data_IF_684659789462
#
_entry.id   IF_684659789462
#
_cell.length_a   1.000
_cell.length_b   1.000
_cell.length_c   1.000
_cell.angle_alpha   90.00
_cell.angle_beta   90.00
_cell.angle_gamma   90.00
#
_symmetry.space_group_name_H-M   'P 1'
#
loop_
_entity.id
_entity.type
_entity.pdbx_description
1 polymer ?
#
# COMPACT_ATOMS: atom_id res chain seq x y z
N UNK A 1 17.33 17.79 12.13
CA UNK A 1 17.33 15.78 11.55
C UNK A 1 16.85 15.54 12.50
N UNK A 2 17.18 15.13 13.86
CA UNK A 2 16.07 14.09 14.68
C UNK A 2 14.59 14.58 14.68
N UNK A 3 14.12 15.10 15.05
CA UNK A 3 12.61 16.10 14.76
C UNK A 3 12.03 15.77 13.13
N UNK A 4 12.23 16.56 12.46
CA UNK A 4 12.18 15.60 10.89
C UNK A 4 11.84 14.51 10.87
N UNK A 5 13.22 13.50 11.25
CA UNK A 5 12.82 11.79 11.07
C UNK A 5 11.81 11.35 11.79
N UNK A 6 11.71 11.67 12.99
CA UNK A 6 10.38 11.09 14.14
C UNK A 6 9.31 11.63 13.47
N UNK A 7 8.90 12.83 12.83
CA UNK A 7 7.78 13.48 12.06
C UNK A 7 7.76 12.35 10.81
N UNK A 8 8.62 11.98 10.40
CA UNK A 8 8.46 10.70 8.77
C UNK A 8 8.33 9.87 9.22
N UNK A 9 8.49 9.36 10.27
CA UNK A 9 8.81 8.14 11.12
C UNK A 9 7.32 7.84 11.44
N UNK A 10 7.17 9.22 12.09
CA UNK A 10 5.45 9.05 13.32
C UNK A 10 4.08 8.70 11.52
N UNK A 11 4.72 9.91 10.78
CA UNK A 11 3.54 9.48 9.21
C UNK A 11 3.65 7.77 8.51
N UNK A 12 4.98 7.50 8.52
CA UNK A 12 4.98 6.33 7.80
C UNK A 12 3.86 5.09 8.43
N UNK A 13 3.83 5.18 10.38
CA UNK A 13 3.43 4.58 10.83
C UNK A 13 1.51 4.78 10.59
N UNK A 14 1.26 5.34 10.46
CA UNK A 14 0.11 5.90 10.12
C UNK A 14 -0.40 5.07 8.91
N UNK A 15 0.30 5.19 7.75
CA UNK A 15 0.33 5.03 6.53
C UNK A 15 0.61 3.57 6.46
N UNK A 16 1.18 2.69 7.57
CA UNK A 16 1.22 1.34 7.59
C UNK A 16 -0.11 0.47 8.23
N UNK A 17 -0.34 1.60 9.46
CA UNK A 17 -2.24 1.22 10.33
C UNK A 17 -3.02 1.33 9.05
N UNK A 18 -3.12 2.52 8.26
CA UNK A 18 -4.44 2.21 7.14
C UNK A 18 -4.52 0.85 6.22
N UNK A 19 -2.94 0.80 5.47
CA UNK A 19 -2.34 0.03 4.78
C UNK A 19 -3.22 -1.22 5.52
N UNK A 20 -2.40 -2.00 6.62
CA UNK A 20 -3.21 -3.05 7.80
C UNK A 20 -4.16 -3.46 7.49
N UNK A 21 -4.94 -2.10 7.78
CA UNK A 21 -6.27 -1.83 7.84
C UNK A 21 -7.25 -2.11 6.81
N UNK A 22 -6.84 -1.76 5.71
CA UNK A 22 -7.58 -1.79 4.31
C UNK A 22 -7.38 -3.42 3.68
N UNK A 23 -6.21 -3.82 4.10
CA UNK A 23 -5.51 -5.17 3.55
C UNK A 23 -6.26 -6.18 4.85
N UNK A 24 -6.70 -5.94 5.66
CA UNK A 24 -7.12 -7.41 7.19
C UNK A 24 -8.89 -6.84 6.09
N UNK A 25 -9.55 -5.73 6.02
CA UNK A 25 -10.75 -5.37 6.01
C UNK A 25 -11.09 -5.80 4.32
N UNK A 26 -10.28 -5.72 3.17
CA UNK A 26 -10.22 -6.23 1.93
C UNK A 26 -9.82 -7.56 1.33
N UNK A 27 -8.73 -7.99 2.17
CA UNK A 27 -7.85 -8.74 1.71
C UNK A 27 -8.60 -10.88 2.08
N UNK A 28 -9.96 -10.79 2.68
CA UNK A 28 -10.61 -11.53 3.04
C UNK A 28 -11.61 -11.49 1.54
N UNK A 29 -11.82 -10.68 0.89
CA UNK A 29 -12.26 -10.84 -0.38
C UNK A 29 -11.55 -11.16 -1.59
N UNK A 30 -10.01 -10.67 -1.55
CA UNK A 30 -9.26 -11.01 -2.39
C UNK A 30 -8.59 -12.32 -2.20
N UNK A 31 -8.53 -13.08 -1.34
CA UNK A 31 -8.01 -14.45 -1.02
C UNK A 31 -8.84 -15.37 -2.09
N UNK A 32 -10.08 -15.13 -2.90
CA UNK A 32 -11.31 -16.32 -3.02
C UNK A 32 -11.90 -15.91 -4.17
N UNK A 33 -11.80 -15.36 -5.36
CA UNK A 33 -12.56 -15.24 -6.30
C UNK A 33 -11.16 -14.70 -7.91
N UNK A 34 -10.05 -15.16 -7.88
CA UNK A 34 -9.37 -15.07 -9.37
C UNK A 34 -8.67 -15.97 -9.68
N UNK A 35 -9.04 -17.13 -9.10
CA UNK A 35 -8.31 -18.14 -9.59
C UNK A 35 -9.31 -18.65 -10.51
N UNK A 36 -9.01 -18.34 -11.73
CA UNK A 36 -9.14 -19.32 -13.13
C UNK A 36 -10.35 -18.52 -13.73
N UNK A 37 -10.43 -17.49 -14.55
CA UNK A 37 -10.72 -17.46 -16.15
C UNK A 37 -10.32 -16.56 -16.81
N UNK A 38 -9.51 -16.64 -18.30
CA UNK A 38 -8.81 -16.01 -18.81
C UNK A 38 -10.27 -16.22 -19.98
N UNK A 39 -11.62 -15.35 -19.67
CA UNK A 39 -12.33 -15.02 -20.59
C UNK A 39 -12.37 -13.91 -20.92
N UNK A 40 -11.35 -13.90 -22.01
CA UNK A 40 -11.14 -12.64 -23.12
C UNK A 40 -12.09 -11.58 -23.89
N UNK A 41 -13.08 -12.08 -23.51
CA UNK A 41 -14.50 -11.35 -24.61
C UNK A 41 -15.55 -10.63 -23.83
N UNK A 42 -15.12 -10.52 -22.66
CA UNK A 42 -16.44 -9.45 -22.21
C UNK A 42 -15.51 -8.63 -21.19
N UNK A 43 -15.53 -6.90 -22.14
CA UNK A 43 -14.96 -6.11 -20.89
C UNK A 43 -16.04 -5.56 -20.47
N UNK A 44 -15.80 -6.44 -19.07
CA UNK A 44 -16.76 -6.09 -17.93
C UNK A 44 -16.38 -4.63 -17.39
N UNK A 45 -17.28 -3.81 -17.03
CA UNK A 45 -17.09 -2.50 -16.40
C UNK A 45 -16.55 -2.64 -15.45
N UNK A 46 -15.58 -1.40 -14.82
CA UNK A 46 -14.70 -1.70 -13.46
C UNK A 46 -15.69 -1.81 -12.19
N UNK A 47 -15.24 -3.08 -11.73
CA UNK A 47 -15.47 -4.16 -10.20
C UNK A 47 -15.67 -2.84 -9.52
N UNK A 48 -16.01 -2.98 -8.21
CA UNK A 48 -15.35 -2.91 -6.70
C UNK A 48 -14.07 -3.00 -6.10
N UNK A 49 -14.05 -4.47 -7.07
CA UNK A 49 -12.85 -4.57 -6.40
C UNK A 49 -11.28 -4.70 -7.38
N UNK A 50 -11.71 -4.08 -8.45
CA UNK A 50 -10.61 -3.77 -9.86
C UNK A 50 -10.32 -2.07 -8.88
N UNK A 51 -11.27 -1.13 -7.96
CA UNK A 51 -10.72 -0.14 -7.65
C UNK A 51 -10.23 -0.37 -5.90
N UNK A 52 -10.28 -0.94 -5.35
CA UNK A 52 -9.52 -1.97 -3.91
C UNK A 52 -8.40 -2.38 -4.76
N UNK A 53 -8.48 -3.02 -5.82
CA UNK A 53 -7.23 -3.57 -6.06
C UNK A 53 -6.03 -2.73 -6.59
N UNK A 54 -6.68 -1.56 -7.25
CA UNK A 54 -6.05 -0.38 -7.45
C UNK A 54 -5.45 0.61 -6.55
N UNK A 55 -6.00 0.78 -5.62
CA UNK A 55 -5.89 1.52 -4.14
C UNK A 55 -5.04 0.91 -3.25
N UNK A 56 -4.95 -0.65 -3.16
CA UNK A 56 -4.23 -1.69 -2.55
C UNK A 56 -2.32 -0.83 -3.18
N UNK A 57 -2.64 -1.27 -4.30
CA UNK A 57 -1.74 -0.97 -5.19
C UNK A 57 -0.90 0.49 -5.21
N UNK A 58 -1.68 1.40 -5.52
CA UNK A 58 -1.27 2.83 -4.67
C UNK A 58 -0.39 3.04 -3.52
N UNK A 59 -1.53 2.34 -2.06
CA UNK A 59 -1.27 2.71 -1.05
C UNK A 59 0.53 1.98 -0.86
N UNK A 60 0.52 0.69 -1.21
CA UNK A 60 1.69 -0.46 -1.01
C UNK A 60 3.00 0.27 -1.82
N UNK A 61 2.98 1.00 -2.86
CA UNK A 61 3.93 1.75 -3.62
C UNK A 61 4.09 2.82 -2.70
N UNK A 62 3.08 3.49 -2.12
CA UNK A 62 3.43 5.19 -1.53
C UNK A 62 4.39 4.76 -0.02
N UNK A 63 3.47 3.78 0.67
CA UNK A 63 4.68 3.37 1.60
C UNK A 63 5.88 2.46 1.62
N UNK A 64 5.79 1.95 0.28
CA UNK A 64 7.38 1.10 0.30
C UNK A 64 8.41 2.85 -0.20
N UNK A 65 7.86 3.81 -1.19
CA UNK A 65 8.54 4.51 -1.19
C UNK A 65 9.25 5.82 0.45
N UNK A 66 7.92 5.62 1.29
CA UNK A 66 7.95 6.77 2.11
C UNK A 66 9.15 6.23 2.90
N UNK A 67 8.94 4.21 3.32
CA UNK A 67 10.70 3.74 3.64
C UNK A 67 11.67 3.75 2.73
N UNK A 68 11.85 4.18 1.71
CA UNK A 68 13.33 4.28 1.28
C UNK A 68 13.61 5.57 1.58
N UNK A 69 12.37 6.66 1.67
CA UNK A 69 13.04 7.79 1.73
C UNK A 69 13.28 8.03 3.62
N UNK A 70 12.87 7.29 4.29
CA UNK A 70 13.64 6.76 5.53
C UNK A 70 14.45 6.65 5.79
N UNK A 71 15.02 5.44 5.12
CA UNK A 71 15.98 4.69 5.30
C UNK A 71 17.32 5.96 4.46
N UNK A 72 16.99 6.81 3.46
CA UNK A 72 18.20 7.77 3.09
C UNK A 72 18.08 8.69 3.92
N UNK A 73 16.95 9.01 4.66
CA UNK A 73 16.91 10.22 5.68
C UNK A 73 17.92 9.94 6.62
N UNK A 74 17.63 8.32 7.57
CA UNK A 74 18.00 7.98 9.01
C UNK A 74 19.29 7.63 8.33
N UNK A 75 19.94 7.43 6.93
CA UNK A 75 21.41 6.94 7.04
C UNK A 75 22.09 8.41 6.93
N UNK A 76 21.88 9.54 6.32
CA UNK A 76 22.04 10.71 6.80
C UNK A 76 22.20 11.71 7.93
N UNK A 77 21.79 10.85 8.85
CA UNK A 77 21.34 11.43 10.57
C UNK A 77 22.75 10.48 11.19
N UNK A 78 22.94 9.46 10.73
CA UNK A 78 23.69 8.66 11.33
C UNK A 78 24.97 9.18 10.88
N UNK A 79 25.72 9.51 9.82
CA UNK A 79 26.79 10.12 9.51
C UNK A 79 26.90 11.75 9.69
#
# INVERSE_FOLDING_TARGET
MKIFYNILLGAAVIIALMFVALVYFTGKGDAMSGGGAIRTTFKGKASIDDLISKVTLYTGLSFMGMMVVLDIVGNMIKD
#
